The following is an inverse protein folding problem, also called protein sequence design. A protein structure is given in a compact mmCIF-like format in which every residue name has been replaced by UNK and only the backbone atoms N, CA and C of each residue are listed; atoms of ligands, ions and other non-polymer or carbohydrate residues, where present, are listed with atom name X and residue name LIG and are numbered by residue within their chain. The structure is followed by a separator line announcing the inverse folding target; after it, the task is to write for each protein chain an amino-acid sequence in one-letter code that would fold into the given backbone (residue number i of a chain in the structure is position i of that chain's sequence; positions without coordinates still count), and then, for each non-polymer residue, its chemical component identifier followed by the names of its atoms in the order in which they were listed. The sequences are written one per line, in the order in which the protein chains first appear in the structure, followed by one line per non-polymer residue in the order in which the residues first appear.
data_IF_277741240681
#
_entry.id   IF_277741240681
#
_cell.length_a   1.000
_cell.length_b   1.000
_cell.length_c   1.000
_cell.angle_alpha   90.00
_cell.angle_beta   90.00
_cell.angle_gamma   90.00
#
_symmetry.space_group_name_H-M   'P 1'
#
loop_
_entity.id
_entity.type
_entity.pdbx_description
1 polymer ?
#
# COMPACT_ATOMS: atom_id res chain seq x y z
N UNK A 1 9.84 -15.26 38.84
CA UNK A 1 9.13 -13.76 38.38
C UNK A 1 9.98 -12.87 37.47
N UNK A 2 10.97 -13.38 36.96
CA UNK A 2 11.91 -12.91 35.57
C UNK A 2 11.35 -12.98 34.08
N UNK A 3 10.64 -14.58 33.90
CA UNK A 3 10.32 -14.82 33.03
C UNK A 3 9.09 -14.27 32.35
N UNK A 4 8.09 -13.91 33.53
CA UNK A 4 6.89 -12.63 32.44
C UNK A 4 7.07 -11.51 32.56
N UNK A 5 7.86 -10.82 33.20
CA UNK A 5 8.13 -9.91 33.00
C UNK A 5 8.80 -9.69 31.46
N UNK A 6 9.75 -10.44 31.00
CA UNK A 6 10.56 -10.55 29.51
C UNK A 6 9.47 -11.15 28.59
N UNK A 7 8.13 -11.58 28.63
CA UNK A 7 7.78 -12.13 28.01
C UNK A 7 6.47 -10.82 27.62
N UNK A 8 5.87 -9.79 28.69
CA UNK A 8 5.10 -8.79 28.54
C UNK A 8 6.00 -7.84 27.67
N UNK A 9 7.19 -7.26 27.72
CA UNK A 9 8.16 -6.50 26.80
C UNK A 9 8.07 -6.81 25.78
N UNK A 10 8.60 -8.54 25.54
CA UNK A 10 8.34 -8.95 24.01
C UNK A 10 7.25 -9.01 23.34
N UNK A 11 5.66 -9.28 23.73
CA UNK A 11 5.08 -9.06 23.25
C UNK A 11 4.84 -7.10 23.15
N UNK A 12 5.10 -6.37 24.01
CA UNK A 12 4.71 -4.86 23.46
C UNK A 12 5.68 -4.69 22.39
N UNK A 13 7.20 -5.09 22.21
CA UNK A 13 7.93 -5.11 20.94
C UNK A 13 7.48 -5.98 19.60
N UNK A 14 6.67 -6.69 19.95
CA UNK A 14 6.20 -7.26 18.47
C UNK A 14 4.97 -6.69 18.43
N UNK A 15 4.12 -6.24 19.16
CA UNK A 15 2.99 -5.39 18.82
C UNK A 15 3.29 -3.83 18.29
N UNK A 16 4.23 -3.63 18.53
CA UNK A 16 4.82 -1.98 18.22
C UNK A 16 5.16 -2.08 16.34
N UNK A 17 5.92 -3.45 16.16
CA UNK A 17 6.57 -3.91 14.67
C UNK A 17 5.27 -3.75 14.34
N UNK A 18 4.70 -5.22 14.92
CA UNK A 18 3.12 -5.36 13.90
C UNK A 18 2.44 -4.57 13.55
N UNK A 19 2.17 -3.19 14.06
CA UNK A 19 1.57 -1.87 14.14
C UNK A 19 2.19 -1.06 12.84
N UNK A 20 3.27 -1.45 13.02
CA UNK A 20 4.26 -0.61 12.01
C UNK A 20 4.18 -1.47 10.50
N UNK A 21 4.63 -2.62 10.76
CA UNK A 21 4.32 -3.68 9.20
C UNK A 21 2.91 -3.39 8.73
N UNK A 22 1.84 -3.50 9.42
CA UNK A 22 0.00 -3.08 9.10
C UNK A 22 0.16 -1.60 8.38
N UNK A 23 1.00 -0.67 8.94
CA UNK A 23 0.70 0.60 7.52
C UNK A 23 1.66 0.57 6.56
N UNK A 24 2.60 -0.25 6.69
CA UNK A 24 3.90 -0.83 5.73
C UNK A 24 3.08 -1.24 4.79
N UNK A 25 2.55 -2.59 4.87
CA UNK A 25 1.55 -3.40 4.18
C UNK A 25 0.42 -2.72 3.20
N UNK A 26 -0.41 -2.04 4.05
CA UNK A 26 -1.48 -1.06 3.94
C UNK A 26 -1.18 -0.41 2.76
N UNK A 27 0.06 0.90 2.69
CA UNK A 27 0.20 1.55 2.20
C UNK A 27 0.76 0.90 0.85
N UNK A 28 1.43 -0.28 0.54
CA UNK A 28 2.42 -0.76 -0.02
C UNK A 28 1.13 -1.49 -1.29
N UNK A 29 0.10 -2.67 -0.60
CA UNK A 29 -1.37 -2.98 -1.19
C UNK A 29 -2.07 -1.72 -1.67
N UNK A 30 -2.20 -0.61 -1.13
CA UNK A 30 -3.28 0.60 -1.87
C UNK A 30 -2.31 1.09 -3.08
N UNK A 31 -1.30 1.58 -2.87
CA UNK A 31 0.25 1.75 -4.36
C UNK A 31 -0.41 0.60 -5.52
N UNK A 32 0.06 -0.78 -5.53
CA UNK A 32 0.02 -1.38 -6.29
C UNK A 32 -1.38 -1.79 -6.84
N UNK A 33 -2.52 -1.54 -6.04
CA UNK A 33 -3.68 -1.72 -6.70
C UNK A 33 -4.37 -0.52 -7.37
N UNK A 34 -3.73 0.76 -6.92
CA UNK A 34 -3.61 1.84 -8.14
C UNK A 34 -2.93 1.73 -9.10
N UNK A 35 -1.51 1.32 -9.07
CA UNK A 35 -1.07 1.65 -10.59
C UNK A 35 -1.60 0.21 -11.42
N UNK A 36 -2.41 -1.10 -10.83
CA UNK A 36 -3.13 -2.06 -11.82
C UNK A 36 -3.89 -1.11 -12.25
N UNK A 37 -4.72 -0.58 -11.47
CA UNK A 37 -6.28 -0.14 -11.92
C UNK A 37 -6.00 1.20 -12.81
N UNK A 38 -5.05 1.45 -13.04
CA UNK A 38 -4.94 2.63 -13.88
C UNK A 38 -4.07 2.06 -14.82
N UNK A 39 -3.29 1.28 -15.26
CA UNK A 39 -2.98 0.26 -16.17
C UNK A 39 -4.07 -0.09 -16.98
N UNK A 40 -4.97 -0.83 -16.19
CA UNK A 40 -6.25 -1.68 -16.69
C UNK A 40 -7.04 -0.24 -17.36
N UNK A 41 -7.35 0.86 -16.66
CA UNK A 41 -8.38 1.48 -17.10
C UNK A 41 -7.37 2.30 -18.67
N UNK A 42 -6.15 2.56 -18.98
CA UNK A 42 -5.45 2.98 -19.63
C UNK A 42 -5.79 1.69 -21.06
N UNK A 43 -5.62 0.62 -20.91
CA UNK A 43 -5.27 -0.40 -21.47
C UNK A 43 -6.64 -0.66 -22.33
N UNK A 44 -7.94 -0.21 -21.18
CA UNK A 44 -9.48 -0.26 -21.96
C UNK A 44 -9.95 0.85 -22.34
N UNK A 45 -9.39 1.94 -22.19
CA UNK A 45 -9.67 3.62 -22.72
C UNK A 45 -8.94 3.11 -24.41
N UNK A 46 -8.04 2.62 -24.22
CA UNK A 46 -7.12 2.29 -25.57
C UNK A 46 -7.87 1.77 -26.57
N UNK A 47 -8.20 0.62 -26.19
CA UNK A 47 -8.81 -0.76 -26.49
C UNK A 47 -10.09 -0.22 -27.39
N UNK A 48 -10.84 0.15 -26.60
CA UNK A 48 -12.15 0.85 -26.73
C UNK A 48 -12.10 1.87 -27.62
N UNK A 49 -11.34 2.84 -27.90
CA UNK A 49 -10.78 3.91 -28.54
C UNK A 49 -10.65 3.44 -30.24
N UNK A 50 -9.84 2.57 -30.08
CA UNK A 50 -9.36 1.40 -31.30
C UNK A 50 -10.60 0.70 -31.97
N UNK A 51 -11.58 0.43 -31.13
CA UNK A 51 -12.51 -0.64 -31.47
C UNK A 51 -13.54 0.42 -31.83
N UNK A 52 -14.03 1.87 -31.21
CA UNK A 52 -14.70 3.17 -31.81
C UNK A 52 -14.73 3.38 -33.61
N UNK A 53 -12.92 3.33 -33.61
CA UNK A 53 -12.12 4.18 -34.81
C UNK A 53 -12.44 2.95 -36.22
N UNK A 54 -12.63 1.83 -35.68
CA UNK A 54 -13.43 0.83 -36.83
C UNK A 54 -14.59 1.12 -37.24
N UNK A 55 -15.34 1.21 -36.61
CA UNK A 55 -16.83 1.89 -36.98
C UNK A 55 -16.89 3.27 -37.22
N UNK A 56 -16.03 4.09 -37.02
CA UNK A 56 -16.50 5.15 -37.72
C UNK A 56 -16.05 5.54 -38.96
N UNK A 57 -16.70 6.28 -39.88
CA UNK A 57 -16.71 6.45 -41.27
C UNK A 57 -15.28 7.31 -41.22
N UNK A 58 -14.67 6.83 -42.40
CA UNK A 58 -13.46 7.18 -42.76
C UNK A 58 -12.80 9.02 -43.06
N UNK A 59 -14.20 9.59 -43.47
CA UNK A 59 -14.17 10.69 -43.38
C UNK A 59 -13.80 11.40 -42.21
N UNK A 60 -14.68 10.80 -41.44
CA UNK A 60 -14.57 11.54 -39.56
C UNK A 60 -13.51 11.04 -39.10
N UNK A 61 -12.50 10.14 -39.32
CA UNK A 61 -11.70 9.69 -38.87
C UNK A 61 -10.27 10.41 -38.99
N UNK A 62 -9.85 11.08 -40.46
CA UNK A 62 -9.07 11.92 -41.05
C UNK A 62 -9.38 13.08 -40.17
N UNK A 63 -10.65 13.77 -39.52
CA UNK A 63 -10.31 14.58 -38.17
C UNK A 63 -10.00 14.21 -36.74
N UNK A 64 -9.82 12.96 -36.42
CA UNK A 64 -9.55 12.35 -34.88
C UNK A 64 -8.55 11.93 -35.25
N UNK A 65 -7.65 11.71 -36.31
CA UNK A 65 -6.34 11.73 -36.15
C UNK A 65 -5.49 12.81 -36.07
N UNK A 66 -4.68 12.89 -34.93
CA UNK A 66 -4.02 14.19 -34.79
C UNK A 66 -2.59 14.02 -36.04
N UNK A 67 -1.87 15.51 -36.07
CA UNK A 67 -0.87 15.88 -36.90
C UNK A 67 -1.12 15.27 -38.05
N UNK A 68 -2.40 15.07 -38.72
CA UNK A 68 -2.65 14.80 -40.18
C UNK A 68 -1.91 13.24 -40.49
N UNK A 69 -1.20 12.50 -39.45
CA UNK A 69 -0.75 11.52 -40.01
C UNK A 69 -1.95 10.81 -40.81
N UNK A 70 -1.82 9.43 -41.54
CA UNK A 70 -2.32 8.51 -41.77
C UNK A 70 -3.10 7.65 -41.24
N UNK A 71 -4.12 7.79 -41.17
CA UNK A 71 -5.19 6.72 -40.20
C UNK A 71 -4.75 5.05 -40.30
N UNK A 72 -4.46 4.93 -41.48
CA UNK A 72 -3.61 2.77 -41.03
C UNK A 72 -2.42 3.35 -40.02
N UNK A 73 -1.09 4.32 -39.96
CA UNK A 73 -0.13 4.31 -39.27
C UNK A 73 -0.98 4.95 -37.89
N UNK A 74 -1.98 5.82 -37.73
CA UNK A 74 -2.49 6.43 -36.19
C UNK A 74 -2.58 4.95 -35.23
N UNK A 75 -3.89 4.08 -36.22
CA UNK A 75 -4.38 2.70 -35.60
C UNK A 75 -3.36 1.59 -35.26
N UNK A 76 -1.88 1.67 -36.37
CA UNK A 76 -1.18 0.97 -36.03
C UNK A 76 -0.45 0.98 -35.19
N UNK A 77 -0.14 2.22 -34.57
CA UNK A 77 0.19 3.31 -33.25
C UNK A 77 0.01 2.53 -31.95
N UNK A 78 -1.01 3.10 -32.05
CA UNK A 78 -1.93 2.42 -30.59
C UNK A 78 -2.36 1.19 -30.45
N UNK A 79 -2.56 0.75 -31.57
CA UNK A 79 -2.66 -0.88 -30.99
C UNK A 79 -1.16 -1.42 -31.19
N UNK A 80 0.20 -1.08 -31.11
CA UNK A 80 1.55 -1.18 -30.61
C UNK A 80 1.41 -1.33 -29.58
N UNK A 81 0.87 0.37 -28.92
CA UNK A 81 0.57 1.11 -28.12
C UNK A 81 0.08 0.25 -26.92
N UNK A 82 -1.15 -0.07 -27.18
CA UNK A 82 -1.89 -0.94 -26.34
C UNK A 82 -1.58 -2.76 -25.59
N UNK A 83 -0.88 -2.97 -27.29
CA UNK A 83 -0.30 -4.63 -27.00
C UNK A 83 0.85 -4.38 -26.03
N UNK A 84 1.70 -3.03 -26.18
CA UNK A 84 2.60 -2.80 -24.84
C UNK A 84 2.29 -2.73 -23.29
N UNK A 85 1.50 -1.83 -23.35
CA UNK A 85 0.76 -1.98 -21.97
C UNK A 85 0.23 -2.81 -21.58
N UNK A 86 -0.46 -3.68 -22.25
CA UNK A 86 -0.87 -5.52 -21.87
C UNK A 86 0.53 -6.24 -21.42
N UNK A 87 1.53 -5.88 -22.30
CA UNK A 87 3.03 -6.41 -22.28
C UNK A 87 3.41 -6.21 -20.43
N UNK A 88 3.30 -4.83 -19.83
CA UNK A 88 4.11 -4.64 -19.06
C UNK A 88 3.21 -4.58 -17.86
N UNK A 89 1.77 -4.65 -18.02
CA UNK A 89 0.89 -5.30 -17.05
C UNK A 89 1.19 -6.45 -16.83
N UNK A 90 1.28 -7.68 -17.75
CA UNK A 90 1.68 -9.04 -17.56
C UNK A 90 2.85 -9.29 -16.71
N UNK A 91 3.58 -8.29 -16.92
CA UNK A 91 4.86 -8.21 -16.28
C UNK A 91 4.85 -7.81 -14.97
N UNK A 92 4.71 -7.04 -14.68
CA UNK A 92 4.66 -5.90 -13.22
C UNK A 92 3.71 -6.79 -12.23
N UNK A 93 2.66 -7.62 -12.36
CA UNK A 93 1.96 -8.41 -11.82
C UNK A 93 1.42 -7.62 -10.54
N UNK A 94 1.48 -6.35 -10.85
CA UNK A 94 1.01 -5.37 -9.27
C UNK A 94 -0.70 -5.92 -8.86
N UNK A 95 -0.89 -6.36 -9.10
CA UNK A 95 -2.37 -7.39 -8.64
C UNK A 95 -2.09 -8.39 -7.74
N UNK A 96 -1.37 -9.47 -8.18
CA UNK A 96 -0.71 -10.47 -7.44
C UNK A 96 0.09 -9.55 -6.18
N UNK A 97 0.94 -8.55 -6.48
CA UNK A 97 1.56 -7.48 -5.11
C UNK A 97 0.79 -7.46 -4.17
N UNK A 98 0.12 -6.40 -4.76
CA UNK A 98 -1.44 -5.79 -3.94
C UNK A 98 -1.88 -7.49 -2.86
N UNK A 99 -2.40 -8.32 -3.68
CA UNK A 99 -2.91 -8.91 -2.66
C UNK A 99 -1.80 -10.01 -1.60
N UNK A 100 -0.71 -9.97 -2.35
CA UNK A 100 0.33 -10.46 -1.26
C UNK A 100 0.74 -9.76 0.21
N UNK A 101 0.34 -8.48 -0.28
CA UNK A 101 0.74 -7.42 1.04
C UNK A 101 -0.72 -7.26 1.33
N UNK A 102 -1.89 -7.72 0.88
CA UNK A 102 -3.22 -7.81 1.44
C UNK A 102 -3.33 -8.83 2.74
N UNK A 103 -2.80 -9.54 2.36
CA UNK A 103 -3.24 -11.24 3.01
C UNK A 103 -1.70 -11.10 3.81
N UNK A 104 -0.83 -10.53 4.05
CA UNK A 104 0.35 -10.01 4.96
C UNK A 104 0.40 -9.31 5.91
N UNK A 105 -0.55 -7.89 5.57
CA UNK A 105 -1.65 -7.41 6.64
C UNK A 105 -2.53 -7.63 7.53
N UNK A 106 -3.27 -8.64 7.19
CA UNK A 106 -4.20 -9.61 7.88
C UNK A 106 -3.47 -10.30 8.66
N UNK A 107 -2.84 -10.66 8.23
CA UNK A 107 -2.08 -12.20 9.30
C UNK A 107 -1.37 -10.49 10.58
N UNK A 108 -0.33 -9.95 10.21
CA UNK A 108 -0.26 -8.84 11.36
C UNK A 108 -0.92 -8.19 12.14
N UNK A 109 -2.02 -7.79 11.31
CA UNK A 109 -3.25 -7.34 11.81
C UNK A 109 -3.83 -8.00 13.29
N UNK A 110 -3.75 -9.31 12.85
CA UNK A 110 -4.11 -10.66 14.05
C UNK A 110 -3.09 -10.21 14.94
N UNK A 111 -2.13 -10.88 14.78
CA UNK A 111 -1.05 -10.32 15.61
C UNK A 111 -0.62 -9.15 16.91
N UNK A 112 -1.12 -8.34 15.97
CA UNK A 112 -0.97 -6.98 16.26
C UNK A 112 -2.16 -6.78 17.50
N UNK A 113 -3.74 -7.25 16.94
CA UNK A 113 -4.69 -7.95 17.98
C UNK A 113 -4.65 -8.10 18.95
N UNK A 114 -3.97 -9.34 18.88
CA UNK A 114 -3.89 -10.64 19.49
C UNK A 114 -2.58 -10.39 21.06
N UNK A 115 -1.76 -10.01 20.61
CA UNK A 115 -0.69 -9.02 21.48
C UNK A 115 -1.64 -7.75 22.17
N UNK A 116 -2.25 -7.47 21.63
CA UNK A 116 -2.56 -5.88 22.15
C UNK A 116 -3.64 -6.04 23.30
N UNK A 117 -4.70 -7.57 22.96
CA UNK A 117 -5.33 -8.23 23.97
C UNK A 117 -4.67 -8.79 25.23
N UNK A 118 -3.67 -9.54 25.16
CA UNK A 118 -2.84 -10.35 26.01
C UNK A 118 -1.96 -8.95 26.82
N UNK A 119 -1.62 -8.00 26.38
CA UNK A 119 -1.34 -6.70 26.98
C UNK A 119 -2.25 -6.25 27.83
N UNK A 120 -3.61 -6.15 27.32
CA UNK A 120 -4.56 -5.32 28.36
C UNK A 120 -5.06 -6.23 29.57
N UNK A 121 -4.76 -7.56 29.42
CA UNK A 121 -4.86 -8.79 30.51
C UNK A 121 -4.16 -8.42 31.92
N UNK A 122 -4.51 -8.39 32.69
CA UNK A 122 -3.93 -8.51 34.18
C UNK A 122 -3.19 -9.66 34.24
N UNK A 123 -3.42 -10.80 33.77
CA UNK A 123 -2.82 -12.37 33.92
C UNK A 123 -2.32 -12.52 32.76
N UNK A 124 -0.86 -12.81 31.87
CA UNK A 124 -0.34 -13.22 31.21
C UNK A 124 -0.37 -14.35 30.86
N UNK A 125 -1.02 -15.81 30.36
CA UNK A 125 -1.01 -16.67 30.73
C UNK A 125 0.53 -16.96 29.33
N UNK A 126 1.23 -18.13 29.92
CA UNK A 126 2.41 -18.16 28.78
C UNK A 126 2.59 -19.36 27.89
N UNK A 127 1.23 -19.75 27.88
CA UNK A 127 1.38 -21.08 26.79
C UNK A 127 0.86 -19.95 25.60
N UNK A 128 -0.17 -19.09 25.97
CA UNK A 128 -1.33 -18.23 25.26
C UNK A 128 -0.13 -16.98 24.46
N UNK A 129 1.01 -16.47 25.23
CA UNK A 129 2.02 -15.74 24.94
C UNK A 129 2.78 -16.48 23.27
N UNK A 130 3.26 -17.78 24.02
CA UNK A 130 4.02 -18.37 22.97
C UNK A 130 3.39 -18.24 21.89
N UNK A 131 1.79 -19.00 21.87
CA UNK A 131 1.00 -19.24 20.50
C UNK A 131 0.96 -17.63 20.00
N UNK A 132 0.99 -16.55 20.72
CA UNK A 132 1.31 -15.12 19.81
C UNK A 132 2.66 -15.22 18.99
N UNK A 133 3.71 -15.56 19.63
CA UNK A 133 5.21 -14.99 19.22
C UNK A 133 5.07 -16.40 18.06
N UNK A 134 4.55 -17.57 18.15
CA UNK A 134 4.86 -18.39 17.02
C UNK A 134 3.79 -18.01 15.59
N UNK A 135 2.49 -17.38 16.08
CA UNK A 135 2.19 -17.03 15.04
C UNK A 135 2.76 -15.49 14.35
N UNK A 136 3.54 -14.39 15.37
CA UNK A 136 4.18 -13.55 14.50
C UNK A 136 5.70 -14.41 13.71
N UNK A 137 6.07 -15.38 13.86
CA UNK A 137 7.05 -15.83 13.22
C UNK A 137 7.05 -16.30 12.07
N UNK A 138 5.69 -16.83 11.96
CA UNK A 138 4.78 -17.76 10.85
C UNK A 138 4.56 -16.28 10.11
N UNK A 139 3.99 -15.13 10.45
CA UNK A 139 3.72 -14.51 9.84
C UNK A 139 4.98 -14.17 8.76
N UNK A 140 6.05 -13.42 9.66
CA UNK A 140 7.26 -13.09 9.11
C UNK A 140 7.73 -13.68 8.00
N UNK A 141 8.10 -15.25 8.43
CA UNK A 141 8.39 -16.67 7.54
C UNK A 141 7.74 -16.30 6.12
N UNK A 142 6.16 -16.21 6.15
CA UNK A 142 4.87 -16.79 5.21
C UNK A 142 4.88 -15.26 4.16
N UNK A 143 4.81 -13.99 4.84
CA UNK A 143 4.36 -12.66 4.87
C UNK A 143 5.67 -12.26 3.37
N UNK A 144 5.07 -11.59 2.74
CA UNK A 144 6.08 -10.53 1.26
C UNK A 144 6.89 -9.91 1.97
N UNK A 145 7.83 -9.97 1.83
CA UNK A 145 9.19 -8.67 2.54
C UNK A 145 8.40 -7.40 2.04
N UNK A 146 9.12 -6.46 2.80
CA UNK A 146 8.88 -4.83 2.56
C UNK A 146 10.20 -4.27 2.02
N UNK A 147 10.50 -4.50 0.67
CA UNK A 147 12.16 -4.03 0.30
C UNK A 147 12.78 -2.81 0.84
N UNK A 148 13.90 -3.18 1.33
CA UNK A 148 14.74 -2.61 2.26
C UNK A 148 14.37 -1.10 1.85
N UNK A 149 15.15 -0.55 0.53
CA UNK A 149 14.72 1.05 0.11
C UNK A 149 13.58 1.63 0.36
N UNK A 150 12.54 0.67 0.65
CA UNK A 150 10.95 1.30 1.14
C UNK A 150 10.99 1.00 2.65
N UNK A 151 11.98 0.95 3.33
CA UNK A 151 10.90 0.29 4.81
C UNK A 151 11.00 1.71 5.87
N UNK A 152 12.61 2.87 5.41
CA UNK A 152 12.65 3.62 6.21
C UNK A 152 11.23 4.64 5.79
N UNK A 153 10.80 5.07 4.33
CA UNK A 153 9.67 5.36 4.21
C UNK A 153 8.28 5.12 4.42
N UNK A 154 8.71 4.08 5.00
CA UNK A 154 7.23 3.43 5.59
C UNK A 154 7.00 3.81 7.11
N UNK A 155 8.17 3.57 7.71
CA UNK A 155 8.73 3.89 8.78
C UNK A 155 8.13 5.39 9.20
N UNK A 156 8.59 6.41 8.09
CA UNK A 156 8.32 7.51 8.49
C UNK A 156 6.66 7.90 8.59
N UNK A 157 5.92 7.14 7.39
CA UNK A 157 4.83 7.17 7.17
C UNK A 157 4.51 6.60 8.45
N UNK A 158 4.25 5.46 8.97
CA UNK A 158 3.62 5.07 10.28
C UNK A 158 3.24 5.92 11.39
N UNK A 159 5.02 6.71 11.78
CA UNK A 159 5.24 7.98 12.34
C UNK A 159 4.55 8.97 12.28
N UNK A 160 4.49 9.57 10.90
CA UNK A 160 3.17 10.56 11.00
C UNK A 160 1.63 9.99 11.08
N UNK A 161 1.41 8.98 10.64
CA UNK A 161 0.11 8.36 10.93
C UNK A 161 -0.30 8.85 12.25
N UNK A 162 0.72 8.21 12.94
CA UNK A 162 0.59 7.93 15.06
C UNK A 162 0.61 9.78 15.42
N UNK A 163 1.38 10.32 14.61
CA UNK A 163 1.28 11.89 15.38
C UNK A 163 0.46 12.70 14.83
N UNK A 164 -0.23 12.33 13.55
CA UNK A 164 -1.41 12.98 13.28
C UNK A 164 -2.67 12.40 14.06
N UNK A 165 -2.72 11.37 13.94
CA UNK A 165 -3.67 10.72 14.56
C UNK A 165 -3.89 11.14 16.22
N UNK A 166 -2.89 11.18 17.00
CA UNK A 166 -2.82 11.51 18.39
C UNK A 166 -3.33 13.33 18.44
N UNK A 167 -2.60 14.27 17.18
CA UNK A 167 -3.36 15.07 17.03
C UNK A 167 -4.79 15.51 16.70
N UNK A 168 -5.49 14.60 15.96
CA UNK A 168 -6.82 14.56 15.48
C UNK A 168 -7.79 14.41 16.77
N UNK A 169 -7.10 13.42 17.79
CA UNK A 169 -7.50 12.94 18.92
C UNK A 169 -7.86 14.32 19.98
N UNK A 170 -6.74 15.04 19.81
CA UNK A 170 -7.44 16.59 20.70
C UNK A 170 -8.03 17.85 20.08
N UNK A 171 -7.77 17.52 18.70
CA UNK A 171 -8.32 18.63 17.29
C UNK A 171 -8.86 18.16 16.77
N UNK A 172 -10.20 17.49 16.34
CA UNK A 172 -10.93 16.48 15.65
C UNK A 172 -11.47 17.66 14.67
N UNK A 173 -11.37 18.60 14.41
CA UNK A 173 -11.91 19.71 13.08
C UNK A 173 -10.95 19.99 12.69
N UNK A 174 -9.52 19.65 13.02
CA UNK A 174 -8.18 19.72 12.23
C UNK A 174 -8.20 19.29 10.75
N UNK A 175 -8.00 20.60 10.10
CA UNK A 175 -7.55 19.87 8.45
C UNK A 175 -6.27 18.59 8.62
N UNK A 176 -6.52 17.46 8.26
CA UNK A 176 -5.14 16.68 8.17
C UNK A 176 -3.85 17.10 6.93
N UNK A 177 -3.85 17.68 5.98
CA UNK A 177 -3.47 18.20 5.58
C UNK A 177 -2.40 19.83 6.07
N UNK A 178 -3.25 20.25 6.47
CA UNK A 178 -2.61 21.53 7.34
C UNK A 178 -2.03 21.03 8.81
N UNK A 179 -2.14 20.20 9.18
CA UNK A 179 -1.29 19.10 10.38
C UNK A 179 0.00 18.42 9.79
N UNK A 180 -0.36 17.85 8.80
CA UNK A 180 1.27 17.40 7.69
C UNK A 180 2.17 18.25 7.65
N UNK A 181 1.71 19.40 7.29
CA UNK A 181 2.36 20.49 6.51
C UNK A 181 3.12 21.20 8.05
N UNK A 182 2.24 21.37 8.95
CA UNK A 182 2.76 21.81 10.38
C UNK A 182 3.51 20.98 11.16
N UNK A 183 3.38 19.66 11.06
CA UNK A 183 4.83 18.80 11.64
C UNK A 183 5.95 19.01 10.57
N UNK A 184 5.85 18.68 9.20
CA UNK A 184 7.22 19.14 8.60
C UNK A 184 7.57 20.19 8.51
N UNK A 185 7.35 21.59 8.84
CA UNK A 185 7.52 22.63 9.26
C UNK A 185 8.27 22.86 10.56
N UNK A 186 7.92 22.09 11.61
CA UNK A 186 7.80 21.80 13.00
C UNK A 186 9.66 20.91 12.93
N UNK A 187 9.61 19.45 12.27
CA UNK A 187 10.54 18.93 12.14
C UNK A 187 11.46 19.34 11.01
N UNK A 188 11.89 19.99 10.11
CA UNK A 188 12.67 20.41 9.46
C UNK A 188 13.38 21.88 9.89
N UNK A 189 12.65 22.65 10.64
CA UNK A 189 12.71 24.20 10.62
C UNK A 189 12.69 24.43 12.14
N UNK A 190 11.94 23.88 13.03
CA UNK A 190 12.47 24.35 14.35
C UNK A 190 13.46 23.97 15.11
N UNK A 191 14.29 25.07 15.27
CA UNK A 191 15.56 25.20 16.37
C UNK A 191 14.64 24.51 17.23
N UNK A 192 15.64 23.30 17.84
CA UNK A 192 14.97 22.80 19.85
C UNK A 192 16.11 23.68 20.31
#
# INVERSE_FOLDING_TARGET
MNSSKGLREELERIRRVSDMLCTGHANLRDHYAGMAFALDLAILALTTWLAALAFVAPTINVSLTPFGMDVQVWVGLLSVGALFLAIVQLKTDWKARSEAHRRTLDIYSEVKREAGYLLAADEVDEETCRRVLARYDTASAAGVEIPERLFLGQKRRHMMKVAVSKHLDAHPGASIVLTRVRFWFRDNFGRD
#
